data_IF_985880686147
#
_entry.id   IF_985880686147
#
_cell.length_a   1.000
_cell.length_b   1.000
_cell.length_c   1.000
_cell.angle_alpha   90.00
_cell.angle_beta   90.00
_cell.angle_gamma   90.00
#
_symmetry.space_group_name_H-M   'P 1'
#
loop_
_entity.id
_entity.type
_entity.pdbx_description
1 polymer ?
#
# COMPACT_ATOMS: atom_id res chain seq x y z
N UNK A 1 13.02 -17.94 -5.69
CA UNK A 1 11.25 -18.43 -5.41
C UNK A 1 10.21 -17.39 -5.20
N UNK A 2 10.10 -17.49 -4.12
CA UNK A 2 8.94 -16.17 -3.98
C UNK A 2 8.92 -15.22 -4.97
N UNK A 3 9.79 -14.85 -5.66
CA UNK A 3 9.42 -13.63 -6.05
C UNK A 3 9.63 -13.78 -7.67
N UNK A 4 10.15 -15.52 -8.29
CA UNK A 4 9.81 -16.10 -9.54
C UNK A 4 8.36 -16.98 -9.28
N UNK A 5 7.45 -16.75 -8.49
CA UNK A 5 6.26 -17.44 -8.36
C UNK A 5 6.27 -18.18 -7.90
N UNK A 6 7.35 -19.20 -8.44
CA UNK A 6 7.52 -20.45 -7.84
C UNK A 6 7.14 -21.20 -6.23
N UNK A 7 5.66 -20.94 -5.91
CA UNK A 7 5.30 -21.51 -4.54
C UNK A 7 5.08 -22.99 -4.51
N UNK A 8 4.80 -23.72 -5.31
CA UNK A 8 5.12 -25.14 -5.29
C UNK A 8 6.66 -25.74 -5.13
N UNK A 9 7.73 -24.69 -4.92
CA UNK A 9 9.09 -25.30 -4.98
C UNK A 9 8.79 -24.95 -3.35
N UNK A 10 8.07 -23.72 -2.55
CA UNK A 10 8.68 -23.42 -1.42
C UNK A 10 7.84 -24.13 -0.58
N UNK A 11 6.50 -24.32 -0.33
CA UNK A 11 5.54 -25.25 -0.06
C UNK A 11 6.21 -26.94 -0.01
N UNK A 12 6.85 -27.40 -1.72
CA UNK A 12 7.60 -28.69 -0.68
C UNK A 12 8.83 -28.96 0.12
N UNK A 13 9.80 -27.49 -0.15
CA UNK A 13 11.10 -27.34 0.61
C UNK A 13 10.44 -27.19 2.24
N UNK A 14 9.32 -26.49 2.34
CA UNK A 14 8.52 -25.97 3.49
C UNK A 14 8.13 -27.78 4.43
N UNK A 15 7.58 -28.37 3.49
CA UNK A 15 6.66 -29.83 3.74
C UNK A 15 7.65 -30.81 4.44
N UNK A 16 8.78 -30.56 4.00
CA UNK A 16 10.02 -32.01 4.70
C UNK A 16 10.33 -31.50 6.51
N UNK A 17 9.65 -30.34 6.57
CA UNK A 17 10.17 -29.70 8.14
C UNK A 17 9.22 -30.29 8.93
N UNK A 18 8.02 -30.34 8.70
CA UNK A 18 6.38 -30.25 8.66
C UNK A 18 6.45 -31.46 10.02
N UNK A 19 7.20 -32.60 9.53
CA UNK A 19 7.01 -33.75 10.17
C UNK A 19 8.07 -34.16 11.57
N UNK A 20 8.86 -32.91 11.77
CA UNK A 20 10.15 -32.51 12.94
C UNK A 20 9.25 -32.71 14.27
N UNK A 21 9.41 -33.16 15.41
CA UNK A 21 8.92 -32.80 16.59
C UNK A 21 9.55 -31.71 16.98
N UNK A 22 8.67 -31.05 17.87
CA UNK A 22 8.75 -29.36 18.41
C UNK A 22 8.97 -28.19 17.71
N UNK A 23 9.57 -27.06 18.12
CA UNK A 23 8.81 -25.77 17.42
C UNK A 23 9.54 -25.81 16.06
N UNK A 24 9.97 -26.32 15.77
CA UNK A 24 10.66 -26.29 14.09
C UNK A 24 10.00 -26.89 13.22
N UNK A 25 8.87 -27.94 13.73
CA UNK A 25 7.49 -28.51 12.43
C UNK A 25 6.67 -27.58 13.34
N UNK A 26 6.67 -27.59 13.91
CA UNK A 26 5.53 -26.40 14.56
C UNK A 26 5.12 -25.30 13.45
N UNK A 27 6.78 -24.62 13.71
CA UNK A 27 6.73 -23.56 12.72
C UNK A 27 6.59 -23.43 11.02
N UNK A 28 6.76 -24.53 10.74
CA UNK A 28 7.14 -25.01 9.24
C UNK A 28 5.56 -25.49 9.27
N UNK A 29 5.07 -25.81 9.80
CA UNK A 29 3.39 -26.16 9.58
C UNK A 29 2.30 -24.72 9.55
N UNK A 30 2.69 -23.75 10.35
CA UNK A 30 2.19 -22.52 10.28
C UNK A 30 2.44 -21.88 8.73
N UNK A 31 4.05 -22.02 8.52
CA UNK A 31 4.26 -21.30 7.64
C UNK A 31 3.77 -22.28 6.35
N UNK A 32 3.36 -23.52 6.25
CA UNK A 32 2.69 -24.37 5.19
C UNK A 32 1.54 -23.18 4.91
N UNK A 33 0.63 -23.89 6.43
CA UNK A 33 -0.64 -23.48 5.86
C UNK A 33 -0.67 -21.76 5.70
N UNK A 34 -0.02 -20.87 5.94
CA UNK A 34 0.16 -19.54 5.40
C UNK A 34 0.53 -19.34 4.06
N UNK A 35 1.16 -20.08 3.37
CA UNK A 35 1.58 -19.89 2.11
C UNK A 35 0.24 -20.45 1.41
N UNK A 36 -0.05 -21.61 1.52
CA UNK A 36 -1.22 -22.63 0.80
C UNK A 36 -2.30 -21.93 1.09
N UNK A 37 -2.94 -20.97 2.28
CA UNK A 37 -4.33 -19.69 2.42
C UNK A 37 -3.90 -18.87 1.51
N UNK A 38 -3.09 -18.17 1.44
CA UNK A 38 -2.55 -16.97 1.18
C UNK A 38 -1.90 -17.30 -0.48
N UNK A 39 -1.93 -18.37 -1.38
CA UNK A 39 -1.12 -18.80 -2.73
C UNK A 39 -2.30 -17.70 -3.43
N UNK A 40 -2.89 -17.10 -3.42
CA UNK A 40 -3.97 -16.37 -4.67
C UNK A 40 -3.15 -14.87 -4.47
N UNK A 41 -3.00 -14.64 -3.36
CA UNK A 41 -2.14 -12.85 -3.12
C UNK A 41 -0.91 -12.84 -3.22
N UNK A 42 0.20 -14.22 -3.66
CA UNK A 42 1.54 -14.18 -4.05
C UNK A 42 1.62 -14.66 -5.17
N UNK A 43 1.22 -14.33 -5.93
CA UNK A 43 1.03 -14.39 -7.48
C UNK A 43 1.75 -13.57 -8.16
N UNK A 44 3.00 -13.05 -7.16
CA UNK A 44 4.09 -12.03 -7.73
C UNK A 44 4.75 -11.86 -8.90
N UNK A 45 4.43 -12.85 -9.68
CA UNK A 45 4.63 -13.08 -11.53
C UNK A 45 3.90 -12.80 -12.36
N UNK A 46 2.42 -12.44 -12.27
CA UNK A 46 1.33 -11.76 -12.45
C UNK A 46 1.24 -10.51 -12.03
N UNK A 47 1.24 -10.44 -10.99
CA UNK A 47 1.63 -8.48 -10.62
C UNK A 47 2.53 -7.78 -11.22
N UNK A 48 3.59 -8.97 -11.35
CA UNK A 48 4.57 -7.97 -12.07
C UNK A 48 4.63 -7.61 -13.45
N UNK A 49 4.09 -8.72 -14.45
CA UNK A 49 3.39 -8.60 -15.86
C UNK A 49 2.29 -7.56 -16.00
N UNK A 50 1.82 -7.38 -15.06
CA UNK A 50 0.87 -6.12 -14.95
C UNK A 50 1.78 -4.60 -14.34
N UNK A 51 3.13 -4.76 -14.27
CA UNK A 51 3.94 -3.40 -13.96
C UNK A 51 3.44 -3.12 -12.30
N UNK A 52 2.83 -3.94 -11.75
CA UNK A 52 2.34 -3.03 -10.50
C UNK A 52 3.32 -3.92 -9.60
N UNK A 53 3.40 -2.52 -8.62
CA UNK A 53 4.64 -2.66 -7.51
C UNK A 53 4.40 -4.07 -5.68
N UNK A 54 4.81 -4.76 -6.66
CA UNK A 54 4.92 -6.01 -5.57
C UNK A 54 5.78 -6.08 -4.31
N UNK A 55 6.25 -5.00 -4.05
CA UNK A 55 6.77 -4.41 -2.58
C UNK A 55 6.27 -3.70 -2.22
N UNK A 56 5.83 -3.49 -0.46
CA UNK A 56 5.71 -2.13 0.61
C UNK A 56 6.57 -0.83 0.16
N UNK A 57 7.97 -0.94 -0.45
CA UNK A 57 8.91 0.05 -0.63
C UNK A 57 8.25 1.25 -1.46
N UNK A 58 7.77 1.47 -2.44
CA UNK A 58 7.00 1.98 -3.23
C UNK A 58 5.76 3.25 -2.01
N UNK A 59 5.03 1.95 -1.83
CA UNK A 59 4.22 2.62 -0.93
C UNK A 59 4.54 3.93 0.41
N UNK A 60 5.62 3.19 1.44
CA UNK A 60 6.29 3.76 2.44
C UNK A 60 7.06 5.10 1.92
N UNK A 61 7.76 4.47 0.51
CA UNK A 61 8.14 6.17 0.35
C UNK A 61 7.36 7.00 -0.20
N UNK A 62 6.02 6.63 -0.60
CA UNK A 62 5.00 7.60 -0.48
C UNK A 62 4.54 8.24 0.57
N UNK A 63 4.18 7.47 1.21
CA UNK A 63 3.76 8.14 3.06
C UNK A 63 4.98 8.66 3.62
N UNK A 64 6.16 8.38 2.83
CA UNK A 64 7.38 9.00 3.71
C UNK A 64 7.30 10.79 3.29
N UNK A 65 7.31 10.75 2.11
CA UNK A 65 7.23 12.14 1.03
C UNK A 65 5.64 12.92 1.35
N UNK A 66 4.66 12.28 1.19
CA UNK A 66 3.84 13.02 1.10
C UNK A 66 3.69 13.38 2.94
N UNK A 67 3.38 12.52 3.72
CA UNK A 67 3.19 12.39 5.29
C UNK A 67 4.35 12.72 5.83
N UNK A 68 5.46 12.13 5.81
CA UNK A 68 6.69 12.64 6.80
C UNK A 68 7.18 13.96 6.83
N UNK A 69 7.75 14.27 5.47
CA UNK A 69 8.30 15.30 5.27
C UNK A 69 7.43 16.60 6.10
N UNK A 70 6.28 16.93 5.82
CA UNK A 70 5.39 17.86 6.15
C UNK A 70 4.47 17.74 7.67
N UNK A 71 4.32 16.48 8.33
CA UNK A 71 3.20 16.37 9.62
C UNK A 71 4.07 15.52 10.49
N UNK A 72 5.36 15.28 10.25
CA UNK A 72 6.25 14.29 11.49
C UNK A 72 7.95 15.17 11.90
N UNK A 73 7.68 16.56 11.41
CA UNK A 73 8.90 17.16 11.87
C UNK A 73 8.30 17.92 13.29
N UNK A 74 9.92 18.43 14.05
CA UNK A 74 9.74 18.78 15.34
C UNK A 74 8.73 19.94 15.45
N UNK A 75 8.12 20.33 16.64
CA UNK A 75 7.10 21.32 16.36
C UNK A 75 5.81 21.53 16.09
N UNK A 76 5.40 20.40 15.05
CA UNK A 76 4.51 20.57 14.50
C UNK A 76 3.37 19.79 15.72
N UNK A 77 2.24 20.78 15.52
CA UNK A 77 1.18 20.21 15.76
C UNK A 77 -0.23 20.45 14.86
N UNK A 78 -0.70 19.75 14.93
CA UNK A 78 -1.83 19.46 13.39
C UNK A 78 -3.25 19.43 14.41
N UNK A 79 -4.52 20.33 13.99
CA UNK A 79 -5.69 19.51 14.27
C UNK A 79 -6.10 18.90 13.09
N UNK A 80 -6.80 17.65 13.28
CA UNK A 80 -7.31 16.62 12.53
C UNK A 80 -7.29 17.27 10.77
N UNK A 81 -8.61 18.03 10.99
CA UNK A 81 -8.80 18.75 9.66
C UNK A 81 -7.82 18.90 8.85
N UNK A 82 -6.91 20.33 9.84
CA UNK A 82 -5.54 20.55 9.30
C UNK A 82 -4.63 20.01 8.45
N UNK A 83 -4.47 18.92 9.34
CA UNK A 83 -3.28 17.44 8.99
C UNK A 83 -4.09 16.84 7.44
N UNK A 84 -5.63 16.78 7.27
CA UNK A 84 -6.19 15.97 6.05
C UNK A 84 -6.21 17.35 5.07
N UNK A 85 -6.21 18.50 5.03
CA UNK A 85 -6.34 19.28 4.10
C UNK A 85 -5.03 19.55 3.77
N UNK A 86 -3.45 19.35 4.36
CA UNK A 86 -2.15 19.33 4.24
C UNK A 86 -1.92 18.15 3.16
N UNK A 87 -2.37 16.78 3.44
CA UNK A 87 -2.44 15.73 2.82
C UNK A 87 -2.91 15.79 1.54
N UNK A 88 -4.24 16.34 1.84
CA UNK A 88 -5.09 16.32 0.47
C UNK A 88 -4.25 17.48 -0.49
N UNK A 89 -3.76 18.41 0.03
CA UNK A 89 -2.89 19.48 -1.07
C UNK A 89 -1.76 18.83 -1.81
N UNK A 90 -0.36 18.24 -0.36
CA UNK A 90 0.43 17.52 -1.11
C UNK A 90 0.08 16.42 -1.78
N UNK A 91 -0.85 15.47 -2.23
CA UNK A 91 -0.87 14.64 -2.91
C UNK A 91 -1.50 14.81 -4.10
N UNK A 92 -2.36 16.09 -4.30
CA UNK A 92 -2.69 17.06 -5.41
C UNK A 92 -1.12 17.23 -6.14
N UNK A 93 -0.48 18.08 -5.78
CA UNK A 93 0.49 18.70 -6.09
C UNK A 93 2.02 17.49 -6.54
N UNK A 94 1.98 16.65 -5.64
CA UNK A 94 2.82 15.51 -5.87
C UNK A 94 2.08 14.26 -7.29
N UNK A 95 1.09 14.49 -7.07
CA UNK A 95 0.89 13.13 -8.22
C UNK A 95 0.55 14.25 -9.52
N UNK A 96 0.72 15.62 -9.77
CA UNK A 96 0.44 16.50 -10.55
C UNK A 96 -0.89 16.85 -11.11
N UNK A 97 -1.60 16.71 -9.75
CA UNK A 97 -3.41 16.76 -10.47
C UNK A 97 -3.95 18.35 -9.59
N UNK A 98 -2.42 19.17 -9.63
CA UNK A 98 -3.17 20.52 -8.65
C UNK A 98 -4.33 21.07 -9.49
N UNK A 99 -3.38 21.21 -10.64
CA UNK A 99 -4.59 21.93 -11.39
C UNK A 99 -6.27 21.47 -12.08
N UNK A 100 -5.95 20.27 -11.76
CA UNK A 100 -7.10 18.97 -11.83
C UNK A 100 -8.23 19.18 -10.74
N UNK A 101 -7.37 19.69 -9.67
CA UNK A 101 -8.11 20.02 -7.94
C UNK A 101 -8.76 21.04 -7.88
N UNK A 102 -8.35 22.15 -8.56
CA UNK A 102 -8.59 23.43 -8.85
C UNK A 102 -9.97 23.74 -9.58
N UNK A 103 -10.12 22.99 -10.89
CA UNK A 103 -10.71 23.16 -12.28
C UNK A 103 -11.84 22.76 -11.79
N UNK A 104 -12.17 20.85 -11.09
CA UNK A 104 -12.68 20.48 -10.22
C UNK A 104 -13.66 21.24 -9.14
N UNK A 105 -12.95 22.41 -8.68
CA UNK A 105 -13.59 23.29 -7.77
C UNK A 105 -13.98 23.75 -8.17
N UNK A 106 -13.84 24.78 -8.98
CA UNK A 106 -14.15 26.23 -9.30
C UNK A 106 -15.47 25.32 -10.37
N UNK A 107 -15.29 24.36 -10.71
CA UNK A 107 -16.71 23.86 -11.60
C UNK A 107 -18.04 23.54 -10.56
N UNK A 108 -17.49 23.30 -9.31
CA UNK A 108 -18.10 22.68 -8.43
C UNK A 108 -19.13 24.18 -7.72
N UNK A 109 -18.26 25.21 -7.51
CA UNK A 109 -18.86 26.20 -6.77
C UNK A 109 -19.75 27.34 -8.02
N UNK A 110 -19.53 26.87 -9.03
CA UNK A 110 -19.95 27.61 -10.38
C UNK A 110 -21.76 26.93 -9.86
N UNK A 111 -21.80 25.62 -9.53
CA UNK A 111 -22.76 24.94 -9.82
C UNK A 111 -23.49 25.34 -8.53
N UNK A 112 -23.15 25.44 -7.83
CA UNK A 112 -23.77 25.64 -5.94
C UNK A 112 -24.10 27.28 -6.18
N UNK A 113 -23.75 27.99 -7.01
CA UNK A 113 -24.07 29.71 -6.93
C UNK A 113 -25.56 29.50 -8.07
N UNK A 114 -25.91 28.80 -9.00
CA UNK A 114 -26.86 28.48 -9.56
C UNK A 114 -28.05 27.80 -8.95
N UNK A 115 -27.95 27.17 -7.97
CA UNK A 115 -28.87 26.13 -7.27
C UNK A 115 -29.72 27.23 -5.69
N UNK A 116 -28.90 28.30 -5.40
CA UNK A 116 -28.95 29.48 -4.72
C UNK A 116 -29.88 31.27 -4.74
N UNK A 117 -30.29 30.83 -6.50
CA UNK A 117 -31.20 31.80 -6.86
C UNK A 117 -32.75 31.54 -7.18
#
# INVERSE_FOLDING_TARGET
MLKSGNLDAVLNAIGCHKTRPGEIGEKAAKEFDYFTTNRRRMRYDYFRSLGLCVGSGVVEAGCRVVIGQRLKRSGMFWSLNGANAIIALRSSLLSGRFDDFWARYRANNKSQQVISR
#
